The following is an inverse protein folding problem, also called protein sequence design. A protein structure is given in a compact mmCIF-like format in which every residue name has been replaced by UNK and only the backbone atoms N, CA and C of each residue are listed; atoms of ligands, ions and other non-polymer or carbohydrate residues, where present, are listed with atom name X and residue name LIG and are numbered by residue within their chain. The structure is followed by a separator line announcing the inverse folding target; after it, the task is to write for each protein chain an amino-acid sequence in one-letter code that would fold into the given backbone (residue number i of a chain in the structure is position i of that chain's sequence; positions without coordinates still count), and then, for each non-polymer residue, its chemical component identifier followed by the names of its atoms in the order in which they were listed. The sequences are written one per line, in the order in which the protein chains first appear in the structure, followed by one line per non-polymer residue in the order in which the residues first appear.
data_IF_795066969881
#
_entry.id   IF_795066969881
#
_cell.length_a   1.000
_cell.length_b   1.000
_cell.length_c   1.000
_cell.angle_alpha   90.00
_cell.angle_beta   90.00
_cell.angle_gamma   90.00
#
_symmetry.space_group_name_H-M   'P 1'
#
loop_
_entity.id
_entity.type
_entity.pdbx_description
1 polymer ?
#
# COMPACT_ATOMS: atom_id res chain seq x y z
N UNK A 1 -2.66 -13.26 3.78
CA UNK A 1 -2.23 -11.55 3.61
C UNK A 1 -0.76 -12.42 4.09
N UNK A 2 0.53 -11.56 3.33
CA UNK A 2 1.11 -11.94 3.07
C UNK A 2 2.53 -10.31 3.36
N UNK A 3 3.16 -10.25 4.08
CA UNK A 3 3.71 -9.64 4.41
C UNK A 3 5.64 -9.16 3.63
N UNK A 4 5.49 -8.59 2.77
CA UNK A 4 7.39 -8.31 2.48
C UNK A 4 8.14 -7.53 2.67
N UNK A 5 9.34 -7.53 3.27
CA UNK A 5 10.34 -6.84 3.59
C UNK A 5 11.42 -6.98 3.12
N UNK A 6 12.16 -5.76 2.24
CA UNK A 6 13.58 -5.55 1.25
C UNK A 6 14.17 -5.98 2.41
N UNK A 7 15.49 -6.43 2.20
CA UNK A 7 16.59 -6.34 3.11
C UNK A 7 17.01 -4.94 2.73
N UNK A 8 18.21 -4.67 3.59
CA UNK A 8 18.71 -3.22 3.69
C UNK A 8 19.01 -2.49 2.23
N UNK A 9 19.63 -3.68 1.45
CA UNK A 9 20.76 -3.13 0.01
C UNK A 9 19.44 -3.11 -0.55
N UNK A 10 18.32 -3.42 -0.50
CA UNK A 10 17.12 -3.28 -1.56
C UNK A 10 16.61 -2.49 -1.08
N UNK A 11 16.08 -1.24 0.24
CA UNK A 11 15.37 -0.88 0.65
C UNK A 11 15.36 0.87 0.59
N UNK A 12 14.53 1.96 0.43
CA UNK A 12 14.85 3.50 -0.10
C UNK A 12 15.11 3.95 1.51
N UNK A 13 15.55 3.06 2.35
CA UNK A 13 15.90 3.61 3.94
C UNK A 13 16.75 4.83 3.18
N UNK A 14 16.52 5.89 4.16
CA UNK A 14 17.31 7.41 4.07
C UNK A 14 18.87 6.94 4.34
N UNK A 15 19.93 7.13 3.50
CA UNK A 15 21.34 6.74 3.65
C UNK A 15 21.71 5.11 3.04
N UNK A 16 20.74 4.76 2.18
CA UNK A 16 21.01 3.79 1.33
C UNK A 16 21.92 4.32 0.15
N UNK A 17 22.58 3.84 -0.23
CA UNK A 17 23.44 4.28 -1.08
C UNK A 17 22.98 3.45 -2.82
N UNK A 18 21.64 2.49 -2.61
CA UNK A 18 21.34 1.19 -4.29
C UNK A 18 20.33 2.41 -3.75
N UNK A 19 19.94 2.11 -5.75
CA UNK A 19 18.92 2.54 -6.44
C UNK A 19 18.18 1.43 -6.58
N UNK A 20 18.44 0.17 -5.49
CA UNK A 20 17.96 -0.86 -6.03
C UNK A 20 16.15 -0.83 -5.59
N UNK A 21 15.67 -0.48 -4.59
CA UNK A 21 14.71 -0.34 -4.27
C UNK A 21 13.40 -0.47 -5.28
N UNK A 22 13.23 0.35 -6.25
CA UNK A 22 12.11 0.13 -7.18
C UNK A 22 12.63 -1.21 -7.98
N UNK A 23 13.53 -1.15 -8.42
CA UNK A 23 13.72 -2.55 -9.12
C UNK A 23 13.50 -3.53 -8.78
N UNK A 24 13.61 -3.70 -7.14
CA UNK A 24 13.32 -4.92 -6.26
C UNK A 24 11.28 -5.07 -5.91
N UNK A 25 11.36 -4.07 -5.83
CA UNK A 25 9.61 -3.71 -5.91
C UNK A 25 9.11 -4.38 -7.00
N UNK A 26 9.69 -3.69 -8.31
CA UNK A 26 8.89 -4.62 -9.53
C UNK A 26 9.29 -6.03 -10.06
N UNK A 27 10.44 -6.90 -9.66
CA UNK A 27 10.45 -7.99 -9.50
C UNK A 27 9.68 -9.18 -8.67
N UNK A 28 9.06 -7.83 -6.97
CA UNK A 28 7.90 -8.76 -6.66
C UNK A 28 7.07 -8.58 -7.16
N UNK A 29 6.25 -7.50 -8.19
CA UNK A 29 4.86 -7.25 -8.54
C UNK A 29 5.00 -8.12 -9.60
N UNK A 30 6.03 -8.05 -10.32
CA UNK A 30 6.31 -9.01 -12.21
C UNK A 30 5.81 -10.64 -11.15
N UNK A 31 7.04 -10.89 -10.56
CA UNK A 31 6.66 -12.52 -10.13
C UNK A 31 5.12 -12.87 -9.58
N UNK A 32 4.78 -11.65 -9.21
CA UNK A 32 3.16 -11.93 -8.55
C UNK A 32 1.96 -11.79 -9.95
N UNK A 33 2.60 -10.72 -10.98
CA UNK A 33 1.78 -10.49 -12.07
C UNK A 33 1.92 -11.65 -12.61
N UNK A 34 2.86 -12.83 -13.24
CA UNK A 34 2.86 -13.39 -14.12
C UNK A 34 2.47 -14.54 -13.63
N UNK A 35 2.27 -15.03 -12.41
CA UNK A 35 1.64 -15.92 -11.63
C UNK A 35 0.34 -15.97 -11.91
N UNK A 36 -0.22 -17.49 -11.51
CA UNK A 36 -1.08 -18.16 -11.42
C UNK A 36 -2.15 -16.95 -10.46
N UNK A 37 -1.76 -16.68 -9.67
CA UNK A 37 -2.34 -15.56 -8.84
C UNK A 37 -3.11 -14.46 -8.71
N UNK A 38 -2.65 -13.68 -10.09
CA UNK A 38 -2.60 -12.16 -9.92
C UNK A 38 -4.11 -11.78 -10.25
N UNK A 39 -5.10 -12.85 -10.77
CA UNK A 39 -6.49 -12.72 -11.14
C UNK A 39 -7.60 -12.49 -9.38
N UNK A 40 -6.59 -12.93 -8.38
CA UNK A 40 -6.63 -12.84 -7.15
C UNK A 40 -6.32 -11.94 -5.83
N UNK A 41 -5.23 -11.37 -6.51
CA UNK A 41 -4.03 -10.35 -6.27
C UNK A 41 -4.74 -9.39 -5.77
N UNK A 42 -4.11 -8.47 -4.71
CA UNK A 42 -3.84 -7.14 -4.41
C UNK A 42 -2.15 -6.68 -4.15
N UNK A 43 -1.28 -5.87 -4.45
CA UNK A 43 -0.17 -5.79 -3.68
C UNK A 43 -0.76 -3.81 -3.16
N UNK A 44 0.13 -3.82 -2.34
CA UNK A 44 -0.12 -2.48 -1.33
C UNK A 44 1.85 -2.38 -1.29
N UNK A 45 2.08 -1.54 -2.22
CA UNK A 45 3.41 -0.77 -1.74
C UNK A 45 3.17 0.35 -0.92
N UNK A 46 3.96 0.15 -0.32
CA UNK A 46 4.30 1.63 1.11
C UNK A 46 4.99 1.77 1.92
N UNK A 47 5.74 2.78 2.29
CA UNK A 47 6.55 2.87 3.03
C UNK A 47 6.47 3.38 4.83
N UNK A 48 7.49 2.67 5.46
CA UNK A 48 6.90 2.32 7.13
C UNK A 48 7.17 3.66 7.61
N UNK A 49 8.21 4.94 6.95
CA UNK A 49 8.06 6.16 7.14
C UNK A 49 8.59 7.23 6.14
N UNK A 50 9.00 8.27 6.94
CA UNK A 50 8.92 9.57 5.58
C UNK A 50 10.44 9.94 5.82
N UNK A 51 11.05 9.01 5.80
CA UNK A 51 12.93 9.00 6.14
C UNK A 51 13.29 10.37 6.11
N UNK A 52 13.00 11.43 7.03
CA UNK A 52 13.89 12.62 7.60
C UNK A 52 13.35 13.76 6.34
N UNK A 53 12.65 13.78 5.19
CA UNK A 53 12.88 14.22 4.22
C UNK A 53 11.20 15.20 4.35
N UNK A 54 11.18 16.62 3.83
CA UNK A 54 10.35 17.69 3.62
C UNK A 54 8.85 17.09 3.00
N UNK A 55 7.89 17.09 3.38
CA UNK A 55 6.89 17.14 3.19
C UNK A 55 6.41 18.71 3.85
N UNK A 56 5.02 19.03 2.84
CA UNK A 56 4.19 20.28 2.90
C UNK A 56 2.86 20.39 3.57
N UNK A 57 2.41 19.29 4.11
CA UNK A 57 1.27 18.70 4.66
C UNK A 57 1.81 18.76 6.01
N UNK A 58 0.98 19.38 6.62
CA UNK A 58 1.28 19.17 8.16
C UNK A 58 0.27 18.00 8.62
N UNK A 59 0.60 17.25 9.20
CA UNK A 59 0.82 15.96 9.78
C UNK A 59 -1.04 16.00 10.50
N UNK A 60 -1.73 15.62 10.04
CA UNK A 60 -3.35 15.20 10.94
C UNK A 60 -3.14 15.14 12.30
N UNK A 61 -3.43 15.40 13.51
CA UNK A 61 -3.46 15.28 14.23
C UNK A 61 -5.37 15.12 14.56
N UNK A 62 -5.27 13.57 15.05
CA UNK A 62 -5.96 12.69 15.17
C UNK A 62 -6.62 11.92 16.45
N UNK A 63 -5.54 11.71 17.36
CA UNK A 63 -5.13 11.58 18.33
C UNK A 63 -3.31 12.16 19.31
N UNK A 64 -3.14 11.69 20.00
CA UNK A 64 -2.07 11.83 20.99
C UNK A 64 -1.04 12.08 20.05
N UNK A 65 -0.77 11.01 18.84
CA UNK A 65 0.53 10.66 18.32
C UNK A 65 0.48 11.64 16.55
N UNK A 66 -0.71 11.72 16.41
CA UNK A 66 -0.81 12.01 15.21
C UNK A 66 -0.92 10.68 13.74
N UNK A 67 -1.02 11.33 12.42
CA UNK A 67 -0.69 10.37 11.76
C UNK A 67 0.42 10.13 11.18
N UNK A 68 1.36 11.42 11.79
CA UNK A 68 2.98 11.72 11.28
C UNK A 68 2.74 12.32 9.86
N UNK A 69 3.93 12.55 9.02
CA UNK A 69 4.28 12.56 7.59
C UNK A 69 3.67 11.47 6.84
N UNK A 70 2.56 11.95 5.39
CA UNK A 70 2.47 11.63 4.58
C UNK A 70 3.85 10.57 4.10
N UNK A 71 3.51 9.70 3.41
CA UNK A 71 4.27 8.81 3.17
C UNK A 71 3.32 8.09 1.66
N UNK A 72 4.27 7.87 0.31
CA UNK A 72 3.63 7.48 -0.73
C UNK A 72 2.89 5.71 -0.49
N UNK A 73 1.91 5.81 -1.39
CA UNK A 73 1.23 4.44 -1.40
C UNK A 73 0.78 4.02 -2.39
N UNK A 74 1.07 2.68 -3.11
CA UNK A 74 0.51 2.41 -4.41
C UNK A 74 -0.33 1.30 -4.51
N UNK A 75 -1.24 0.84 -5.28
CA UNK A 75 -2.07 -0.32 -4.97
C UNK A 75 -2.11 -0.83 -6.55
N UNK A 76 -1.35 -2.06 -6.42
CA UNK A 76 -1.46 -2.70 -7.62
C UNK A 76 -2.47 -3.88 -7.67
N UNK A 77 -3.24 -3.93 -8.65
CA UNK A 77 -4.55 -5.11 -8.73
C UNK A 77 -4.93 -5.30 -10.42
N UNK A 78 -5.35 -6.59 -10.04
CA UNK A 78 -6.11 -6.37 -11.76
C UNK A 78 -7.09 -5.75 -11.70
N UNK A 79 -7.70 -5.73 -10.07
CA UNK A 79 -8.78 -4.70 -9.97
C UNK A 79 -8.80 -3.10 -9.36
N UNK A 80 -7.39 -2.73 -9.42
CA UNK A 80 -6.99 -1.12 -9.34
C UNK A 80 -7.89 -0.29 -9.97
N UNK A 81 -8.34 0.47 -10.08
CA UNK A 81 -8.39 1.85 -10.73
C UNK A 81 -7.55 2.62 -11.31
N UNK A 82 -8.10 2.74 -12.79
CA UNK A 82 -6.38 2.59 -13.93
C UNK A 82 -6.20 4.72 -14.14
N UNK A 83 -4.94 4.84 -14.01
CA UNK A 83 -4.70 6.00 -13.88
C UNK A 83 -4.92 6.56 -13.10
N UNK A 84 -5.37 6.15 -11.80
CA UNK A 84 -6.33 7.03 -11.39
C UNK A 84 -5.42 7.35 -9.13
N UNK A 85 -5.45 8.91 -9.04
CA UNK A 85 -5.22 9.10 -7.51
C UNK A 85 -5.84 9.29 -6.95
N UNK A 86 -6.20 8.82 -5.78
CA UNK A 86 -7.05 8.65 -4.64
C UNK A 86 -6.53 9.72 -3.85
N UNK A 87 -7.24 10.26 -3.96
CA UNK A 87 -7.35 11.71 -2.49
C UNK A 87 -7.73 11.68 -0.95
N UNK A 88 -8.76 10.33 -0.85
CA UNK A 88 -8.61 10.06 0.29
C UNK A 88 -8.17 9.68 1.60
N UNK A 89 -7.59 10.48 2.54
CA UNK A 89 -7.09 10.27 3.71
C UNK A 89 -6.82 9.08 4.39
N UNK A 90 -5.79 8.58 3.83
CA UNK A 90 -5.49 7.07 4.71
C UNK A 90 -4.35 6.96 5.58
N UNK A 91 -4.14 6.36 6.79
CA UNK A 91 -3.52 5.89 7.65
C UNK A 91 -2.60 4.25 7.46
N UNK A 92 -1.60 4.21 8.21
CA UNK A 92 -1.04 2.64 8.07
C UNK A 92 -2.33 1.41 8.33
N UNK A 93 -3.13 2.05 9.37
CA UNK A 93 -4.38 1.26 10.06
C UNK A 93 -5.13 1.22 8.83
N UNK A 94 -5.17 1.64 7.39
CA UNK A 94 -6.33 1.44 6.16
C UNK A 94 -5.86 -0.09 5.73
N UNK A 95 -4.93 -0.19 5.62
CA UNK A 95 -4.34 -1.63 5.26
C UNK A 95 -4.72 -2.78 5.81
N UNK A 96 -4.64 -2.27 6.95
CA UNK A 96 -5.49 -3.59 8.28
C UNK A 96 -6.95 -3.57 8.00
N UNK A 97 -7.77 -2.12 7.84
CA UNK A 97 -8.85 -2.04 7.94
C UNK A 97 -9.50 -3.09 6.22
N UNK A 98 -8.75 -2.75 5.44
CA UNK A 98 -9.12 -3.39 4.13
C UNK A 98 -8.97 -5.31 4.18
N UNK A 99 -7.98 -6.09 5.18
CA UNK A 99 -7.74 -6.84 5.53
C UNK A 99 -9.10 -7.25 5.92
N UNK A 100 -9.66 -6.45 7.06
CA UNK A 100 -10.61 -7.10 7.75
C UNK A 100 -12.00 -6.94 7.10
N UNK A 101 -12.12 -6.10 6.65
CA UNK A 101 -13.22 -6.13 5.65
C UNK A 101 -13.43 -6.99 4.67
N UNK A 102 -11.93 -7.25 3.75
CA UNK A 102 -12.11 -7.94 2.74
C UNK A 102 -12.83 -9.63 3.43
N UNK A 103 -12.02 -10.04 4.51
CA UNK A 103 -12.16 -11.21 5.24
C UNK A 103 -13.01 -11.19 6.50
N UNK A 104 -14.15 -10.06 6.59
CA UNK A 104 -15.22 -10.15 7.44
C UNK A 104 -14.42 -10.32 9.01
N UNK A 105 -12.94 -9.78 9.18
CA UNK A 105 -12.67 -10.25 10.88
C UNK A 105 -12.99 -8.93 11.39
N UNK A 106 -13.15 -9.14 12.77
CA UNK A 106 -13.38 -7.70 14.16
C UNK A 106 -12.25 -7.20 13.69
N UNK A 107 -12.32 -5.87 13.98
CA UNK A 107 -11.42 -5.02 14.75
C UNK A 107 -10.18 -5.15 15.77
N UNK A 108 -9.04 -5.14 15.33
CA UNK A 108 -8.28 -5.32 16.64
C UNK A 108 -7.83 -3.92 17.81
N UNK A 109 -8.23 -2.54 17.26
CA UNK A 109 -7.97 -1.40 18.45
C UNK A 109 -8.90 -0.23 18.28
N UNK A 110 -8.19 1.00 18.41
CA UNK A 110 -9.21 2.43 17.83
C UNK A 110 -8.54 2.47 16.51
N UNK A 111 -7.57 2.49 16.21
CA UNK A 111 -6.59 2.80 14.58
C UNK A 111 -7.21 2.24 13.48
N UNK A 112 -7.53 1.03 13.56
CA UNK A 112 -8.16 -0.02 12.36
C UNK A 112 -9.44 0.54 12.02
N UNK A 113 -10.29 0.84 13.97
CA UNK A 113 -11.58 1.14 13.51
C UNK A 113 -11.94 2.50 13.21
N UNK A 114 -11.30 3.34 13.49
CA UNK A 114 -11.19 4.90 12.28
C UNK A 114 -10.82 5.13 11.11
N UNK A 115 -9.72 4.27 10.49
CA UNK A 115 -9.29 3.84 9.37
C UNK A 115 -10.30 3.87 8.24
N UNK A 116 -9.67 4.65 6.88
CA UNK A 116 -10.69 4.08 5.22
C UNK A 116 -10.31 2.93 4.80
N UNK A 117 -11.35 2.46 4.87
CA UNK A 117 -10.97 1.24 4.17
C UNK A 117 -10.09 1.18 2.41
N UNK A 118 -9.06 1.10 2.31
CA UNK A 118 -8.21 1.01 1.23
C UNK A 118 -8.71 0.47 -0.04
N UNK A 119 -9.41 -0.94 0.16
CA UNK A 119 -9.67 -1.48 -0.66
C UNK A 119 -10.98 -0.81 -1.53
N UNK A 120 -12.25 -0.71 -1.16
CA UNK A 120 -13.26 0.03 -1.39
C UNK A 120 -12.90 1.57 -1.84
N UNK A 121 -11.43 2.32 -1.47
CA UNK A 121 -11.64 3.45 -2.36
C UNK A 121 -10.70 3.40 -3.66
N UNK A 122 -9.94 2.17 -3.89
CA UNK A 122 -9.06 2.22 -4.37
C UNK A 122 -9.11 0.84 -5.62
N UNK A 123 -10.12 -0.24 -5.48
CA UNK A 123 -10.49 -1.23 -6.39
C UNK A 123 -11.71 -1.49 -6.85
N UNK A 124 -11.90 -1.88 -8.38
CA UNK A 124 -13.57 -2.31 -8.71
C UNK A 124 -13.36 -3.59 -8.43
N UNK A 125 -13.84 -4.26 -7.82
CA UNK A 125 -13.95 -5.77 -7.76
C UNK A 125 -15.27 -5.84 -8.79
N UNK A 126 -16.09 -5.32 -9.09
CA UNK A 126 -17.17 -5.47 -10.31
C UNK A 126 -16.39 -5.85 -11.55
N UNK A 127 -15.30 -5.28 -12.17
CA UNK A 127 -14.91 -5.21 -13.58
C UNK A 127 -14.41 -7.10 -13.36
N UNK A 128 -14.53 -6.59 -14.45
CA UNK A 128 -13.18 -8.12 -15.26
C UNK A 128 -12.14 -8.14 -15.05
N UNK A 129 -11.15 -8.94 -14.33
CA UNK A 129 -9.74 -9.07 -13.83
C UNK A 129 -8.48 -8.38 -15.15
N UNK A 130 -7.85 -7.18 -14.98
CA UNK A 130 -7.19 -6.75 -16.23
C UNK A 130 -6.14 -7.56 -16.33
N UNK A 131 -5.37 -8.18 -17.61
CA UNK A 131 -4.20 -8.56 -17.50
C UNK A 131 -3.16 -8.18 -17.30
N UNK A 132 -2.45 -8.69 -17.07
CA UNK A 132 -1.11 -8.34 -16.18
C UNK A 132 0.10 -7.93 -17.27
N UNK A 133 0.94 -6.67 -16.94
CA UNK A 133 1.99 -6.34 -18.32
C UNK A 133 3.05 -5.93 -17.55
N UNK A 134 3.94 -6.85 -17.47
CA UNK A 134 5.43 -6.74 -16.98
C UNK A 134 5.64 -5.36 -16.73
N UNK A 135 6.80 -5.29 -15.51
CA UNK A 135 6.95 -3.39 -15.37
C UNK A 135 8.69 -3.40 -15.73
#
# INVERSE_FOLDING_TARGET
MTWITPAFANSDLSGSLSAGGPNWVASVVNAVGESRFWNTSAIVVMWSGFGGWYDHVAPPMLDYEGLGFRVPVLVVSPYALSGSVVHTQFETGSVLKFVEDTFGLPRLAVSDARARDLGASTLNLKQAPRAFVPI
#
